data_IF_422296308083
#
_entry.id   IF_422296308083
#
_cell.length_a   1.000
_cell.length_b   1.000
_cell.length_c   1.000
_cell.angle_alpha   90.00
_cell.angle_beta   90.00
_cell.angle_gamma   90.00
#
_symmetry.space_group_name_H-M   'P 1'
#
loop_
_entity.id
_entity.type
_entity.pdbx_description
1 polymer ?
#
# COMPACT_ATOMS: atom_id res chain seq x y z
N UNK A 1 -8.24 12.99 -14.99
CA UNK A 1 -8.42 12.66 -13.64
C UNK A 1 -7.89 11.43 -12.88
N UNK A 2 -7.23 10.27 -13.91
CA UNK A 2 -6.27 9.24 -13.24
C UNK A 2 -5.19 9.84 -13.44
N UNK A 3 -4.47 11.11 -14.12
CA UNK A 3 -3.23 11.29 -13.86
C UNK A 3 -3.19 11.99 -12.75
N UNK A 4 -4.13 13.12 -11.94
CA UNK A 4 -4.37 13.05 -10.91
C UNK A 4 -4.09 12.26 -9.62
N UNK A 5 -5.21 10.80 -9.87
CA UNK A 5 -4.94 10.22 -9.05
C UNK A 5 -3.47 9.45 -9.03
N UNK A 6 -2.75 9.17 -10.40
CA UNK A 6 -1.52 9.06 -10.29
C UNK A 6 -0.47 9.71 -9.28
N UNK A 7 -0.31 11.18 -9.46
CA UNK A 7 0.39 12.04 -9.27
C UNK A 7 0.25 11.88 -7.59
N UNK A 8 -0.99 11.43 -7.04
CA UNK A 8 -1.58 11.74 -5.30
C UNK A 8 -0.89 10.41 -4.72
N UNK A 9 -0.56 9.38 -5.58
CA UNK A 9 -0.01 8.23 -5.04
C UNK A 9 1.90 8.88 -4.83
N UNK A 10 2.76 8.49 -4.02
CA UNK A 10 4.03 8.65 -4.05
C UNK A 10 4.93 7.36 -4.84
N UNK A 11 4.22 6.43 -5.24
CA UNK A 11 5.16 5.47 -5.77
C UNK A 11 4.70 5.64 -7.27
N UNK A 12 4.03 7.29 -7.52
CA UNK A 12 3.42 7.41 -9.27
C UNK A 12 2.63 6.53 -9.82
N UNK A 13 2.33 5.67 -9.35
CA UNK A 13 0.66 4.54 -9.93
C UNK A 13 -0.30 4.75 -9.28
N UNK A 14 -1.52 4.09 -9.62
CA UNK A 14 -2.94 3.74 -9.27
C UNK A 14 -2.50 2.13 -9.05
N UNK A 15 -2.81 1.83 -7.90
CA UNK A 15 -2.50 -0.09 -7.57
C UNK A 15 -3.79 -0.43 -8.19
N UNK A 16 -3.41 -1.94 -8.64
CA UNK A 16 -4.34 -3.04 -9.24
C UNK A 16 -4.63 -3.84 -8.24
N UNK A 17 -5.32 -4.91 -8.47
CA UNK A 17 -6.08 -5.57 -7.52
C UNK A 17 -4.79 -7.25 -7.04
N UNK A 18 -3.85 -7.16 -8.31
CA UNK A 18 -2.74 -7.84 -8.07
C UNK A 18 -2.19 -7.51 -6.85
N UNK A 19 -1.69 -5.93 -6.47
CA UNK A 19 -1.02 -5.87 -5.45
C UNK A 19 -1.14 -5.92 -4.31
N UNK A 20 -2.65 -6.25 -3.78
CA UNK A 20 -3.23 -6.77 -2.82
C UNK A 20 -3.20 -8.56 -2.70
N UNK A 21 -3.26 -9.08 -3.74
CA UNK A 21 -2.78 -10.86 -3.67
C UNK A 21 -1.54 -11.00 -3.54
N UNK A 22 0.02 -9.72 -3.73
CA UNK A 22 1.27 -9.94 -3.59
C UNK A 22 1.13 -10.26 -2.19
N UNK A 23 0.33 -9.06 -1.86
CA UNK A 23 0.74 -8.81 -0.09
C UNK A 23 -0.10 -9.50 1.12
N UNK A 24 -1.04 -10.25 0.42
CA UNK A 24 -1.92 -11.28 1.15
C UNK A 24 -0.74 -12.58 1.04
N UNK A 25 -0.22 -12.80 -0.39
CA UNK A 25 0.53 -14.05 -0.55
C UNK A 25 1.85 -14.02 0.36
N UNK A 26 2.30 -12.97 0.38
CA UNK A 26 3.78 -12.50 1.48
C UNK A 26 3.43 -12.69 2.66
N UNK A 27 2.23 -12.14 3.46
CA UNK A 27 1.45 -12.18 4.68
C UNK A 27 1.55 -14.08 5.33
N UNK A 28 0.82 -14.53 4.44
CA UNK A 28 0.29 -16.13 4.47
C UNK A 28 1.33 -16.90 4.83
N UNK A 29 3.03 -16.26 4.54
CA UNK A 29 3.95 -17.29 4.69
C UNK A 29 4.84 -17.18 6.56
N UNK A 30 3.92 -15.57 6.96
CA UNK A 30 4.52 -15.37 8.36
C UNK A 30 3.50 -15.35 9.20
N UNK A 31 3.89 -16.64 9.83
CA UNK A 31 2.79 -17.26 10.59
C UNK A 31 3.10 -16.92 12.42
N UNK A 32 3.91 -15.83 12.02
CA UNK A 32 4.17 -14.94 13.73
C UNK A 32 3.84 -13.66 13.55
N UNK A 33 3.14 -12.85 12.52
CA UNK A 33 2.72 -11.61 12.04
C UNK A 33 1.50 -11.43 12.30
N UNK A 34 0.90 -11.29 13.48
CA UNK A 34 -0.31 -11.52 14.15
C UNK A 34 -0.72 -9.80 14.60
N UNK A 35 -2.03 -9.12 14.60
CA UNK A 35 -2.60 -8.30 15.15
C UNK A 35 -2.30 -7.00 14.61
N UNK A 36 -1.00 -7.34 13.44
CA UNK A 36 -0.80 -5.39 13.07
C UNK A 36 -1.13 -5.50 11.36
N UNK A 37 -1.13 -3.89 10.93
CA UNK A 37 -1.95 -3.43 10.04
C UNK A 37 -0.63 -3.78 8.79
N UNK A 38 -0.98 -3.87 7.63
CA UNK A 38 -0.22 -4.24 6.56
C UNK A 38 -0.50 -3.12 5.88
N UNK A 39 -0.15 -2.19 5.19
CA UNK A 39 -1.23 -1.26 4.38
C UNK A 39 -0.23 -1.10 2.91
N UNK A 40 -1.21 -1.18 1.77
CA UNK A 40 -0.65 -1.43 0.20
C UNK A 40 -1.74 -0.53 -0.10
N UNK A 41 -0.98 1.33 -0.22
CA UNK A 41 -1.89 1.90 -0.75
C UNK A 41 -0.77 3.00 -1.49
N UNK A 42 0.35 2.48 -2.06
CA UNK A 42 1.34 3.02 -2.85
C UNK A 42 1.87 4.67 -2.47
N UNK A 43 1.98 4.87 -1.11
CA UNK A 43 1.90 5.78 0.06
C UNK A 43 1.51 6.82 0.22
N UNK A 44 -0.09 6.68 -0.10
CA UNK A 44 -0.85 7.63 0.11
C UNK A 44 -1.08 8.16 1.99
N UNK A 45 -0.87 7.10 2.48
CA UNK A 45 -1.23 7.43 4.18
C UNK A 45 -0.53 7.65 4.39
N UNK A 46 1.18 8.40 4.04
CA UNK A 46 2.07 8.38 4.53
C UNK A 46 2.02 10.29 5.00
N UNK A 47 2.58 10.34 6.48
CA UNK A 47 2.42 12.15 7.19
C UNK A 47 3.68 12.07 7.65
N UNK A 48 4.03 13.20 7.44
CA UNK A 48 5.69 13.45 7.75
C UNK A 48 4.94 13.91 9.75
N UNK A 49 5.65 13.68 10.33
CA UNK A 49 5.36 13.24 11.88
C UNK A 49 5.45 14.74 12.36
N UNK A 50 5.72 15.72 11.91
CA UNK A 50 5.79 17.39 11.87
C UNK A 50 4.66 18.50 11.37
N UNK A 51 4.15 17.60 10.51
CA UNK A 51 2.63 17.98 10.50
C UNK A 51 1.56 17.84 11.77
#
# INVERSE_FOLDING_TARGET
ALEKLRKACPIGDIGNPEDIAEAVFFLNESKFCVGSSLVIDGGVSIKLSSE
#
